data_IF_329368992720
#
_entry.id   IF_329368992720
#
_cell.length_a   1.000
_cell.length_b   1.000
_cell.length_c   1.000
_cell.angle_alpha   90.00
_cell.angle_beta   90.00
_cell.angle_gamma   90.00
#
_symmetry.space_group_name_H-M   'P 1'
#
loop_
_entity.id
_entity.type
_entity.pdbx_description
1 polymer ?
#
# COMPACT_ATOMS: atom_id res chain seq x y z
N UNK A 1 -21.46 -29.67 -16.88
CA UNK A 1 -20.22 -29.64 -16.74
C UNK A 1 -19.96 -28.40 -17.01
N UNK A 2 -19.11 -27.68 -16.50
CA UNK A 2 -18.37 -26.13 -17.32
C UNK A 2 -17.03 -27.21 -17.10
N UNK A 3 -16.56 -27.45 -18.01
CA UNK A 3 -14.54 -27.95 -18.44
C UNK A 3 -14.11 -26.57 -17.54
N UNK A 4 -13.30 -27.21 -16.80
CA UNK A 4 -12.32 -25.99 -16.18
C UNK A 4 -11.06 -26.53 -16.74
N UNK A 5 -10.17 -25.49 -17.17
CA UNK A 5 -9.08 -25.90 -17.11
C UNK A 5 -8.44 -26.09 -16.05
N UNK A 6 -7.17 -27.19 -15.94
CA UNK A 6 -6.41 -26.93 -14.60
C UNK A 6 -4.87 -26.85 -15.15
N UNK A 7 -4.92 -25.90 -14.13
CA UNK A 7 -3.11 -25.23 -14.62
C UNK A 7 -2.28 -25.82 -13.30
N UNK A 8 -1.43 -25.99 -13.88
CA UNK A 8 -0.42 -26.62 -12.66
C UNK A 8 1.19 -26.31 -12.87
N UNK A 9 1.25 -25.53 -14.02
CA UNK A 9 2.92 -25.25 -14.28
C UNK A 9 3.61 -23.64 -13.23
N UNK A 10 4.27 -23.66 -13.22
CA UNK A 10 4.31 -22.31 -12.08
C UNK A 10 4.18 -20.76 -13.07
N UNK A 11 4.64 -20.83 -14.21
CA UNK A 11 4.17 -20.04 -15.31
C UNK A 11 3.42 -19.94 -15.86
N UNK A 12 2.29 -21.30 -16.24
CA UNK A 12 0.88 -20.86 -16.73
C UNK A 12 -0.03 -20.29 -15.41
N UNK A 13 0.51 -20.51 -13.93
CA UNK A 13 -0.36 -19.76 -12.74
C UNK A 13 0.06 -18.48 -12.53
N UNK A 14 1.35 -18.02 -12.60
CA UNK A 14 2.27 -16.57 -12.91
C UNK A 14 0.69 -16.08 -14.34
N UNK A 15 1.15 -15.93 -15.41
CA UNK A 15 0.30 -15.50 -16.30
C UNK A 15 -1.17 -15.51 -16.01
N UNK A 16 -1.92 -16.55 -15.45
CA UNK A 16 -3.38 -16.66 -15.33
C UNK A 16 -3.70 -15.58 -14.37
N UNK A 17 -2.94 -15.58 -13.23
CA UNK A 17 -2.92 -14.04 -12.08
C UNK A 17 -2.97 -12.81 -12.47
N UNK A 18 -1.29 -12.79 -13.33
CA UNK A 18 -1.38 -11.77 -13.94
C UNK A 18 -2.55 -11.47 -15.25
N UNK A 19 -2.96 -11.88 -15.72
CA UNK A 19 -3.81 -12.24 -16.57
C UNK A 19 -5.59 -11.70 -15.68
N UNK A 20 -5.61 -12.48 -14.67
CA UNK A 20 -7.00 -12.17 -14.36
C UNK A 20 -6.66 -10.60 -13.41
N UNK A 21 -5.91 -10.33 -12.84
CA UNK A 21 -6.10 -9.05 -12.01
C UNK A 21 -5.29 -7.93 -13.17
N UNK A 22 -5.16 -7.67 -14.03
CA UNK A 22 -4.58 -7.04 -15.10
C UNK A 22 -6.24 -6.92 -15.62
N UNK A 23 -6.52 -7.90 -15.91
CA UNK A 23 -8.08 -7.07 -16.56
C UNK A 23 -9.03 -6.56 -15.20
N UNK A 24 -9.19 -7.12 -13.94
CA UNK A 24 -9.85 -6.62 -12.92
C UNK A 24 -9.50 -5.20 -12.46
N UNK A 25 -8.06 -4.68 -12.44
CA UNK A 25 -7.65 -3.59 -11.84
C UNK A 25 -7.13 -2.34 -13.25
N UNK A 26 -6.71 -3.34 -14.22
CA UNK A 26 -6.86 -2.40 -15.61
C UNK A 26 -7.63 -2.21 -16.86
N UNK A 27 -8.76 -2.61 -16.46
CA UNK A 27 -10.09 -2.48 -17.52
C UNK A 27 -9.94 -0.76 -17.87
N UNK A 28 -10.78 -0.85 -19.29
CA UNK A 28 -10.72 0.32 -19.68
C UNK A 28 -11.50 1.27 -18.87
N UNK A 29 -10.95 2.60 -19.05
CA UNK A 29 -11.26 3.95 -18.12
C UNK A 29 -12.56 4.48 -19.07
N UNK A 30 -13.43 4.09 -17.87
CA UNK A 30 -14.66 4.68 -18.32
C UNK A 30 -14.51 6.24 -18.70
N UNK A 31 -15.39 6.58 -19.02
CA UNK A 31 -15.68 8.20 -19.33
C UNK A 31 -15.68 8.47 -17.90
N UNK A 32 -14.53 9.88 -17.71
CA UNK A 32 -14.57 10.02 -16.29
C UNK A 32 -16.13 10.21 -15.51
N UNK A 33 -16.17 9.66 -14.37
CA UNK A 33 -17.24 9.51 -13.62
C UNK A 33 -17.99 10.97 -13.07
N UNK A 34 -16.71 11.68 -13.06
CA UNK A 34 -16.91 12.94 -12.33
C UNK A 34 -16.05 13.57 -12.66
N UNK A 35 -16.34 15.18 -12.98
CA UNK A 35 -15.15 16.17 -13.47
C UNK A 35 -15.19 17.51 -12.05
N UNK A 36 -14.04 17.69 -12.13
CA UNK A 36 -13.77 18.57 -11.12
C UNK A 36 -14.78 19.44 -10.22
N UNK A 37 -15.74 20.18 -10.96
CA UNK A 37 -16.67 20.52 -10.57
C UNK A 37 -17.41 19.56 -9.55
N UNK A 38 -17.67 18.77 -9.89
CA UNK A 38 -18.77 17.52 -8.86
C UNK A 38 -17.87 17.54 -8.17
N UNK A 39 -16.44 17.38 -7.81
CA UNK A 39 -15.79 16.82 -7.07
C UNK A 39 -15.53 18.18 -5.95
N UNK A 40 -15.35 19.73 -6.42
CA UNK A 40 -15.71 20.83 -5.39
C UNK A 40 -17.10 20.84 -4.98
N UNK A 41 -18.12 20.68 -5.62
CA UNK A 41 -19.58 20.53 -5.08
C UNK A 41 -19.78 19.36 -3.86
N UNK A 42 -18.84 18.44 -3.98
CA UNK A 42 -19.15 17.06 -2.91
C UNK A 42 -18.02 17.00 -1.73
N UNK A 43 -17.05 17.52 -2.27
CA UNK A 43 -15.84 17.95 -0.96
C UNK A 43 -15.41 19.15 -0.92
N UNK A 44 -16.09 20.14 0.00
CA UNK A 44 -15.70 21.56 0.14
C UNK A 44 -13.83 21.99 0.82
N UNK A 45 -13.86 20.86 1.33
CA UNK A 45 -12.20 20.81 1.87
C UNK A 45 -11.18 20.72 0.99
N UNK A 46 -10.41 22.17 1.40
CA UNK A 46 -9.06 22.62 1.01
C UNK A 46 -8.30 22.51 1.73
N UNK A 47 -6.73 22.22 1.21
CA UNK A 47 -6.11 21.96 2.47
C UNK A 47 -5.48 23.44 2.44
N UNK A 48 -5.73 24.43 3.70
CA UNK A 48 -5.32 25.29 4.22
C UNK A 48 -3.33 25.67 3.67
N UNK A 49 -3.14 26.86 3.96
CA UNK A 49 -1.39 26.83 3.31
C UNK A 49 -0.50 26.14 4.61
N UNK A 50 -0.98 26.06 5.40
CA UNK A 50 0.14 25.50 6.58
C UNK A 50 -0.04 24.14 6.75
N UNK A 51 -1.32 23.29 6.27
CA UNK A 51 -1.56 21.75 5.51
C UNK A 51 -0.76 21.50 4.87
N UNK A 52 -0.73 22.45 3.67
CA UNK A 52 0.71 22.16 2.36
C UNK A 52 1.55 22.10 2.74
N UNK A 53 2.11 23.11 3.33
CA UNK A 53 3.66 22.99 3.76
C UNK A 53 3.65 22.33 4.77
N UNK A 54 2.71 21.69 5.82
CA UNK A 54 2.86 20.36 6.50
C UNK A 54 3.36 18.77 5.17
N UNK A 55 2.41 18.91 4.33
CA UNK A 55 2.45 18.01 3.94
C UNK A 55 4.03 17.58 2.41
N UNK A 56 4.31 19.14 2.05
CA UNK A 56 5.57 18.96 1.66
C UNK A 56 6.89 18.57 2.34
N UNK A 57 7.03 19.44 3.31
CA UNK A 57 8.09 19.28 4.39
C UNK A 57 9.09 17.67 4.16
N UNK A 58 10.08 17.62 3.78
CA UNK A 58 10.90 16.51 3.58
C UNK A 58 11.06 16.17 4.94
N UNK A 59 11.26 14.74 5.08
CA UNK A 59 11.58 13.86 6.09
C UNK A 59 12.57 14.33 6.80
N UNK A 60 12.89 13.86 7.94
CA UNK A 60 14.58 13.74 8.85
C UNK A 60 14.96 12.34 8.63
N UNK A 61 16.34 12.26 8.23
CA UNK A 61 16.61 10.97 8.45
C UNK A 61 16.27 10.23 9.93
N UNK A 62 16.29 11.01 10.86
CA UNK A 62 15.40 10.29 12.39
C UNK A 62 14.49 9.79 11.55
N UNK A 63 13.14 10.55 11.32
CA UNK A 63 12.16 10.11 10.83
C UNK A 63 11.77 8.55 10.11
N UNK A 64 13.08 8.72 8.82
CA UNK A 64 13.11 7.77 8.42
C UNK A 64 13.45 5.95 8.75
N UNK A 65 14.62 6.34 10.10
CA UNK A 65 15.01 5.47 10.93
C UNK A 65 14.23 4.95 11.88
N UNK A 66 13.14 5.98 12.35
CA UNK A 66 12.38 5.62 13.46
C UNK A 66 11.11 4.58 12.48
N UNK A 67 11.08 5.03 11.48
CA UNK A 67 9.87 3.96 10.62
C UNK A 67 10.44 2.78 9.92
N UNK A 68 12.03 2.90 9.94
CA UNK A 68 12.25 1.29 9.86
C UNK A 68 12.07 0.61 11.28
N UNK A 69 12.53 1.05 12.44
CA UNK A 69 12.72 0.90 14.00
C UNK A 69 11.55 0.05 14.34
N UNK A 70 10.46 0.78 13.94
CA UNK A 70 8.82 0.45 14.22
C UNK A 70 8.04 -0.48 13.21
N UNK A 71 8.95 -0.91 12.70
CA UNK A 71 8.25 -2.15 11.55
C UNK A 71 8.16 -3.21 12.60
N UNK A 72 7.26 -4.35 12.07
CA UNK A 72 6.92 -5.13 13.36
C UNK A 72 7.88 -6.48 13.00
N UNK A 73 8.44 -6.74 13.98
CA UNK A 73 9.20 -7.95 13.76
C UNK A 73 8.39 -9.60 13.51
N UNK A 74 9.84 -10.77 13.19
CA UNK A 74 8.88 -12.23 12.65
C UNK A 74 8.13 -11.64 11.50
N UNK A 75 8.07 -10.67 10.47
CA UNK A 75 7.62 -10.56 8.63
C UNK A 75 8.16 -11.04 8.14
N UNK A 76 7.48 -11.99 7.14
CA UNK A 76 8.14 -12.05 5.67
C UNK A 76 9.01 -11.13 5.06
N UNK A 77 10.01 -11.19 4.39
CA UNK A 77 10.74 -10.15 3.81
C UNK A 77 10.20 -9.97 1.92
N UNK A 78 10.83 -9.09 1.17
CA UNK A 78 10.27 -9.17 0.27
C UNK A 78 11.05 -9.89 -0.85
N UNK A 79 10.91 -10.02 -1.77
CA UNK A 79 11.88 -11.16 -2.96
C UNK A 79 13.30 -10.67 -2.72
N UNK A 80 14.17 -9.49 -2.17
CA UNK A 80 15.42 -9.15 -2.17
C UNK A 80 15.41 -9.98 -0.95
N UNK A 81 15.16 -10.66 -0.05
CA UNK A 81 15.12 -11.33 1.09
C UNK A 81 15.71 -10.89 3.00
N UNK A 82 15.35 -9.02 2.26
CA UNK A 82 15.90 -8.41 3.47
C UNK A 82 14.95 -8.01 4.46
N UNK A 83 15.12 -8.50 5.91
CA UNK A 83 13.53 -8.25 6.92
C UNK A 83 13.90 -6.94 7.74
N UNK A 84 13.19 -6.04 8.27
CA UNK A 84 12.75 -5.41 9.43
C UNK A 84 14.51 -5.69 9.89
N UNK A 85 14.39 -6.85 10.40
CA UNK A 85 15.51 -7.15 11.48
C UNK A 85 16.73 -7.10 10.84
N UNK A 86 17.16 -7.53 9.61
CA UNK A 86 18.30 -6.61 8.76
C UNK A 86 18.55 -5.55 9.00
N UNK A 87 17.62 -4.66 8.38
CA UNK A 87 17.37 -3.18 8.31
C UNK A 87 18.00 -2.62 9.77
N UNK A 88 17.44 -2.95 10.60
CA UNK A 88 17.38 -2.05 12.41
C UNK A 88 18.80 -3.09 12.86
N UNK A 89 19.25 -3.83 13.06
CA UNK A 89 20.27 -4.89 13.19
C UNK A 89 21.88 -4.01 12.35
N UNK A 90 21.45 -4.13 11.33
CA UNK A 90 22.43 -3.66 10.68
C UNK A 90 22.55 -1.81 10.10
N UNK A 91 22.06 -1.30 11.18
CA UNK A 91 21.56 0.09 10.73
C UNK A 91 23.23 0.85 10.36
N UNK A 92 24.12 0.92 11.46
CA UNK A 92 25.17 1.28 11.33
C UNK A 92 25.91 1.12 10.07
N UNK A 93 25.75 0.47 9.41
CA UNK A 93 26.15 -0.02 7.79
C UNK A 93 25.70 0.32 6.56
N UNK A 94 24.11 0.13 6.87
CA UNK A 94 23.45 0.21 5.55
C UNK A 94 22.05 1.40 5.56
N UNK A 95 22.30 2.39 6.99
CA UNK A 95 21.08 2.83 7.05
C UNK A 95 21.45 4.34 6.64
N UNK A 96 22.63 4.79 6.29
CA UNK A 96 23.31 5.98 5.46
C UNK A 96 22.86 5.76 4.15
N UNK A 97 22.50 4.99 3.35
CA UNK A 97 22.70 4.67 1.64
C UNK A 97 21.26 4.35 1.80
N UNK A 98 20.35 3.91 2.77
CA UNK A 98 19.20 3.40 2.88
C UNK A 98 18.72 5.00 2.54
N UNK A 99 19.18 5.43 3.72
CA UNK A 99 18.21 7.07 3.85
C UNK A 99 18.05 7.66 2.94
N UNK A 100 19.38 8.10 2.48
CA UNK A 100 19.86 8.95 1.05
C UNK A 100 19.10 8.22 -0.18
N UNK A 101 18.95 7.16 -0.52
CA UNK A 101 17.74 6.15 -1.78
C UNK A 101 16.03 6.78 -1.18
N UNK A 102 15.45 7.00 -0.11
CA UNK A 102 14.37 6.95 0.51
C UNK A 102 14.22 8.37 0.03
N UNK A 103 15.17 9.32 0.47
CA UNK A 103 14.92 11.33 -0.50
C UNK A 103 15.34 11.06 -1.43
N UNK A 104 15.80 10.84 -2.06
CA UNK A 104 15.62 10.46 -3.49
C UNK A 104 14.83 10.18 -4.48
N UNK A 105 13.85 9.14 -4.09
CA UNK A 105 12.14 8.71 -4.10
C UNK A 105 12.18 9.77 -4.44
N UNK A 106 11.72 10.61 -2.45
CA UNK A 106 10.92 11.53 -2.63
C UNK A 106 10.92 12.83 -3.34
N UNK A 107 12.42 13.09 -3.90
CA UNK A 107 13.02 14.19 -4.52
C UNK A 107 12.61 14.05 -5.96
N UNK A 108 12.50 12.67 -6.32
CA UNK A 108 12.94 12.27 -7.88
C UNK A 108 11.44 11.83 -8.36
N UNK A 109 10.60 11.03 -7.55
CA UNK A 109 9.28 10.63 -7.76
C UNK A 109 9.32 8.87 -8.14
N UNK A 110 10.71 9.04 -8.13
CA UNK A 110 11.33 7.24 -8.88
C UNK A 110 11.83 6.41 -7.87
N UNK A 111 11.22 4.87 -8.01
CA UNK A 111 11.66 3.66 -7.26
C UNK A 111 12.17 2.69 -7.82
N UNK A 112 13.35 2.78 -7.61
CA UNK A 112 13.97 0.91 -8.41
C UNK A 112 13.36 0.24 -8.39
N UNK A 113 13.28 -0.39 -9.86
CA UNK A 113 12.66 -1.23 -10.25
C UNK A 113 12.65 -2.86 -9.22
N UNK A 114 13.85 -3.10 -8.59
CA UNK A 114 14.22 -3.84 -7.66
C UNK A 114 13.70 -3.97 -6.47
N UNK A 115 13.08 -2.38 -5.74
CA UNK A 115 12.52 -2.49 -4.85
C UNK A 115 10.70 -2.49 -4.98
N UNK A 116 10.22 -2.04 -5.89
CA UNK A 116 9.02 -2.15 -6.59
C UNK A 116 8.78 -3.76 -6.95
N UNK A 117 9.74 -4.34 -6.79
CA UNK A 117 9.50 -5.99 -6.27
C UNK A 117 8.56 -6.47 -5.56
N UNK A 118 8.07 -7.56 -5.92
CA UNK A 118 7.01 -8.14 -4.87
C UNK A 118 6.97 -9.70 -5.14
N UNK A 119 6.72 -10.88 -4.10
CA UNK A 119 6.21 -12.15 -4.22
C UNK A 119 4.83 -12.28 -4.20
N UNK A 120 4.39 -12.69 -5.18
CA UNK A 120 2.78 -12.93 -4.66
C UNK A 120 2.06 -14.21 -4.72
N UNK A 121 1.57 -14.24 -2.83
CA UNK A 121 1.35 -15.20 -2.28
C UNK A 121 -0.35 -15.73 -2.40
N UNK A 122 -0.92 -16.79 -2.56
CA UNK A 122 -2.01 -16.92 -2.48
C UNK A 122 -2.31 -17.92 -1.97
N UNK A 123 -3.50 -17.42 -0.82
CA UNK A 123 -3.67 -18.20 0.23
C UNK A 123 -5.49 -18.43 0.17
N UNK A 124 -5.67 -19.79 0.20
CA UNK A 124 -7.06 -20.11 -0.13
C UNK A 124 -8.06 -19.40 0.79
N UNK A 125 -8.90 -18.86 0.00
CA UNK A 125 -10.43 -18.51 1.46
C UNK A 125 -11.08 -19.89 1.38
N UNK A 126 -10.95 -20.58 0.97
CA UNK A 126 -12.10 -22.20 1.12
C UNK A 126 -11.25 -22.97 1.03
N UNK A 127 -11.67 -24.37 1.66
CA UNK A 127 -11.43 -25.74 1.66
C UNK A 127 -11.76 -25.69 0.24
N UNK A 128 -10.76 -26.72 -0.67
CA UNK A 128 -10.94 -26.56 -1.95
C UNK A 128 -11.05 -25.75 -3.39
N UNK A 129 -10.06 -24.63 -2.25
CA UNK A 129 -10.23 -23.18 -3.63
C UNK A 129 -9.87 -24.13 -5.26
N UNK A 130 -10.59 -23.52 -5.92
CA UNK A 130 -10.58 -23.85 -7.21
C UNK A 130 -10.38 -23.15 -8.73
N UNK A 131 -10.89 -21.63 -8.14
CA UNK A 131 -11.05 -20.57 -8.60
C UNK A 131 -10.28 -19.28 -8.17
N UNK A 132 -9.52 -19.04 -9.29
CA UNK A 132 -8.68 -17.58 -8.66
C UNK A 132 -9.80 -16.46 -7.60
N UNK A 133 -10.54 -16.12 -7.58
CA UNK A 133 -11.41 -15.68 -6.54
C UNK A 133 -11.65 -16.18 -5.38
N UNK A 134 -10.99 -17.38 -5.40
CA UNK A 134 -11.37 -18.19 -4.10
C UNK A 134 -9.93 -18.56 -3.28
N UNK A 135 -9.25 -17.39 -3.99
CA UNK A 135 -7.72 -17.14 -3.45
C UNK A 135 -7.63 -15.85 -2.90
N UNK A 136 -6.90 -15.74 -1.50
CA UNK A 136 -6.47 -13.59 -1.39
C UNK A 136 -4.69 -13.80 -2.09
N UNK A 137 -4.67 -12.68 -2.91
CA UNK A 137 -3.30 -12.95 -2.85
C UNK A 137 -2.73 -11.80 -1.86
N UNK A 138 -1.33 -12.08 -1.54
CA UNK A 138 -0.68 -11.41 -0.44
C UNK A 138 0.37 -10.90 -0.90
N UNK A 139 1.03 -10.27 -1.56
CA UNK A 139 2.07 -8.93 -2.10
C UNK A 139 3.02 -9.21 -0.68
N UNK A 140 3.84 -10.03 -1.10
CA UNK A 140 5.46 -9.85 0.14
C UNK A 140 6.42 -8.95 -0.58
N UNK A 141 6.17 -6.99 -0.31
CA UNK A 141 6.43 -6.43 -0.42
C UNK A 141 8.04 -5.98 0.22
N UNK A 142 9.37 -5.86 -0.92
CA UNK A 142 10.65 -4.94 -0.08
C UNK A 142 10.58 -4.22 1.24
N UNK A 143 11.49 -4.72 2.15
CA UNK A 143 11.31 -3.66 3.22
C UNK A 143 11.24 -1.84 2.70
N UNK A 144 12.14 -1.57 2.00
CA UNK A 144 12.22 -0.41 2.01
C UNK A 144 10.84 0.46 0.95
N UNK A 145 10.06 -0.58 0.35
CA UNK A 145 8.95 0.33 -0.03
C UNK A 145 7.94 -0.18 1.01
N UNK A 146 8.11 -0.48 1.92
CA UNK A 146 7.07 -0.60 3.24
C UNK A 146 7.31 0.85 3.91
N UNK A 147 8.39 0.83 3.91
CA UNK A 147 9.36 1.91 4.88
C UNK A 147 8.76 3.08 4.02
N UNK A 148 8.57 3.19 2.70
CA UNK A 148 8.36 4.58 1.66
C UNK A 148 7.04 4.66 1.64
N UNK A 149 5.77 3.58 1.48
CA UNK A 149 4.69 3.70 1.84
C UNK A 149 3.98 3.85 3.04
N UNK A 150 4.51 3.76 4.05
CA UNK A 150 4.55 3.90 5.49
C UNK A 150 4.35 5.57 5.61
N UNK A 151 5.58 6.22 5.27
CA UNK A 151 6.04 7.57 5.25
C UNK A 151 4.95 8.33 4.84
N UNK A 152 4.65 8.02 3.54
CA UNK A 152 3.60 8.58 2.62
C UNK A 152 1.98 8.56 3.59
N UNK A 153 1.91 7.05 3.75
CA UNK A 153 0.88 7.19 4.55
C UNK A 153 0.08 8.46 6.06
N UNK A 154 1.38 8.34 6.53
CA UNK A 154 1.45 9.14 8.06
C UNK A 154 1.66 10.59 7.25
N UNK A 155 1.74 11.06 6.26
CA UNK A 155 1.95 12.28 5.66
C UNK A 155 0.58 12.81 5.50
N UNK A 156 -0.47 11.58 4.38
CA UNK A 156 -1.46 12.08 4.47
C UNK A 156 -2.57 12.05 5.94
N UNK A 157 -2.44 11.25 6.31
CA UNK A 157 -3.14 10.92 7.92
C UNK A 157 -3.24 12.26 8.55
N UNK A 158 -2.37 13.38 8.35
CA UNK A 158 -2.57 14.41 8.76
C UNK A 158 -4.02 15.03 8.47
N UNK A 159 -4.36 14.95 6.92
CA UNK A 159 -5.78 16.00 6.64
C UNK A 159 -6.41 14.91 5.96
N UNK A 160 -6.07 13.79 6.21
CA UNK A 160 -6.89 13.06 5.79
C UNK A 160 -8.67 12.45 6.68
N UNK A 161 -8.48 12.82 8.49
CA UNK A 161 -9.59 13.13 9.01
C UNK A 161 -10.36 14.21 8.69
N UNK A 162 -10.23 15.07 7.67
CA UNK A 162 -11.09 16.30 7.57
C UNK A 162 -11.74 16.35 6.17
N UNK A 163 -11.01 15.23 5.44
CA UNK A 163 -11.30 15.19 4.11
C UNK A 163 -12.75 13.50 4.20
N UNK A 164 -12.84 12.97 4.78
CA UNK A 164 -13.02 12.12 5.00
C UNK A 164 -14.42 11.96 5.59
N UNK A 165 -15.71 11.39 5.50
CA UNK A 165 -16.77 11.57 5.90
C UNK A 165 -16.92 10.72 7.07
N UNK A 166 -17.40 11.27 8.37
CA UNK A 166 -17.81 10.58 9.33
C UNK A 166 -18.04 9.46 9.59
N UNK A 167 -19.03 8.76 7.97
CA UNK A 167 -19.58 7.34 8.13
C UNK A 167 -18.17 6.70 7.82
N UNK A 168 -17.02 7.20 7.42
CA UNK A 168 -16.39 5.72 6.92
C UNK A 168 -15.34 5.92 8.32
N UNK A 169 -15.40 5.10 9.30
CA UNK A 169 -14.36 4.47 10.30
C UNK A 169 -13.36 3.59 9.83
N UNK A 170 -13.85 2.75 9.03
CA UNK A 170 -12.96 1.68 8.76
C UNK A 170 -11.52 2.35 8.34
N UNK A 171 -10.37 1.72 8.97
CA UNK A 171 -8.72 2.29 8.62
C UNK A 171 -8.17 3.88 9.06
N UNK A 172 -9.26 4.45 9.75
CA UNK A 172 -8.95 5.75 10.39
C UNK A 172 -8.92 5.73 11.98
N UNK A 173 -7.81 6.07 11.86
CA UNK A 173 -7.25 6.38 13.27
C UNK A 173 -8.24 6.96 14.07
N UNK A 174 -8.52 6.40 15.39
CA UNK A 174 -9.37 7.18 16.45
C UNK A 174 -10.59 6.95 15.92
N UNK A 175 -11.49 5.83 15.35
CA UNK A 175 -12.69 5.73 14.57
C UNK A 175 -12.81 3.93 15.05
N UNK A 176 -13.47 3.69 15.40
CA UNK A 176 -14.02 1.97 16.02
C UNK A 176 -15.36 1.63 14.54
N UNK A 177 -15.24 0.27 14.16
CA UNK A 177 -16.11 -0.12 13.39
C UNK A 177 -17.83 -0.16 14.34
N UNK A 178 -17.50 -0.04 15.60
CA UNK A 178 -18.99 -0.11 16.40
C UNK A 178 -19.66 1.02 16.01
N UNK A 179 -18.61 1.98 15.99
CA UNK A 179 -19.39 3.37 15.65
C UNK A 179 -20.34 3.79 14.35
N UNK A 180 -19.72 3.11 13.48
CA UNK A 180 -20.89 2.63 12.58
C UNK A 180 -21.68 1.89 12.56
N UNK A 181 -22.17 0.93 13.93
CA UNK A 181 -23.56 -0.17 14.01
C UNK A 181 -24.17 0.51 14.55
N UNK A 182 -23.92 1.98 15.14
CA UNK A 182 -25.05 2.97 16.21
C UNK A 182 -25.47 4.26 15.03
N UNK A 183 -24.78 4.57 14.07
CA UNK A 183 -25.35 4.87 12.70
C UNK A 183 -26.18 4.11 11.90
N UNK A 184 -26.08 3.15 11.97
CA UNK A 184 -27.00 2.12 10.69
C UNK A 184 -28.57 1.38 11.24
N UNK A 185 -28.58 1.91 12.92
CA UNK A 185 -29.68 1.51 12.93
C UNK A 185 -31.02 3.29 13.22
#
# INVERSE_FOLDING_TARGET
MQMGERIESQRDIHDHYINYFSELLGGAIGPKMFVEEDINLLLPFSCSQSQVDSLQKAFTNEEIRDDFQSLPRNKTCGPDGYSAEFFVGCWSVVGPEVTEAVHEFFSSGSLLKQWNSTTLVLIPKTLNASKTSDFRPISCLNTVYKVISKLLANILQKVLVQVISHSQSAFMSGRLLAENVLLAT
#
